data_IF_365493069454
#
_entry.id   IF_365493069454
#
_cell.length_a   1.000
_cell.length_b   1.000
_cell.length_c   1.000
_cell.angle_alpha   90.00
_cell.angle_beta   90.00
_cell.angle_gamma   90.00
#
_symmetry.space_group_name_H-M   'P 1'
#
loop_
_entity.id
_entity.type
_entity.pdbx_description
1 polymer ?
#
# COMPACT_ATOMS: atom_id res chain seq x y z
N UNK A 1 -16.92 10.44 -16.57
CA UNK A 1 -15.90 11.45 -17.67
C UNK A 1 -16.85 11.86 -18.70
N UNK A 2 -17.40 11.62 -20.00
CA UNK A 2 -17.66 12.03 -21.00
C UNK A 2 -18.63 13.35 -21.04
N UNK A 3 -19.57 13.25 -20.09
CA UNK A 3 -20.50 14.52 -19.65
C UNK A 3 -19.85 15.36 -19.39
N UNK A 4 -19.30 15.28 -18.20
CA UNK A 4 -18.74 16.30 -17.27
C UNK A 4 -16.83 16.15 -17.36
N UNK A 5 -16.28 16.68 -18.33
CA UNK A 5 -14.84 16.31 -18.25
C UNK A 5 -14.15 17.24 -17.39
N UNK A 6 -14.66 18.07 -17.09
CA UNK A 6 -13.59 18.77 -15.95
C UNK A 6 -13.66 18.62 -14.39
N UNK A 7 -14.64 17.60 -14.42
CA UNK A 7 -14.73 16.74 -13.13
C UNK A 7 -14.27 15.55 -12.99
N UNK A 8 -13.87 15.19 -13.82
CA UNK A 8 -13.50 13.41 -14.20
C UNK A 8 -11.88 13.53 -13.76
N UNK A 9 -11.76 12.44 -13.20
CA UNK A 9 -9.97 12.44 -12.52
C UNK A 9 -9.65 11.00 -13.00
N UNK A 10 -8.42 10.75 -12.87
CA UNK A 10 -7.58 9.51 -13.16
C UNK A 10 -8.15 8.13 -12.37
N UNK A 11 -8.03 7.26 -12.81
CA UNK A 11 -8.53 6.03 -11.39
C UNK A 11 -7.48 6.05 -10.39
N UNK A 12 -8.04 6.33 -8.99
CA UNK A 12 -7.23 6.51 -7.90
C UNK A 12 -6.81 4.69 -7.73
N UNK A 13 -5.24 5.27 -7.14
CA UNK A 13 -5.42 3.73 -6.55
C UNK A 13 -5.99 3.47 -5.65
N UNK A 14 -5.14 1.85 -4.95
CA UNK A 14 -6.47 1.59 -4.51
C UNK A 14 -5.08 0.98 -2.75
N UNK A 15 -5.66 0.76 -1.77
CA UNK A 15 -4.92 0.63 -0.46
C UNK A 15 -4.73 -1.02 -0.37
N UNK A 16 -3.52 -1.16 0.40
CA UNK A 16 -3.18 -2.83 0.69
C UNK A 16 -3.61 -3.03 2.37
N UNK A 17 -4.24 -3.76 2.81
CA UNK A 17 -4.89 -3.77 4.11
C UNK A 17 -4.57 -5.34 4.70
N UNK A 18 -3.29 -4.65 5.41
CA UNK A 18 -2.50 -6.08 5.68
C UNK A 18 -3.05 -6.31 7.42
N UNK A 19 -3.32 -7.51 8.18
CA UNK A 19 -3.60 -7.60 9.05
C UNK A 19 -2.69 -8.95 9.52
N UNK A 20 -2.04 -8.36 10.47
CA UNK A 20 -0.67 -9.45 11.34
C UNK A 20 -0.92 -9.83 12.46
N UNK A 21 -1.33 -10.58 12.99
CA UNK A 21 -1.99 -11.00 14.44
C UNK A 21 -0.68 -12.70 14.92
N UNK A 22 -0.91 -12.39 16.05
CA UNK A 22 0.15 -13.80 16.71
C UNK A 22 -0.48 -13.51 18.37
N UNK A 23 0.79 -14.21 18.86
CA UNK A 23 0.84 -14.24 20.14
C UNK A 23 2.27 -13.39 20.63
N UNK A 24 2.39 -12.38 20.99
CA UNK A 24 3.31 -10.98 21.79
C UNK A 24 4.53 -11.97 22.52
N UNK A 25 5.35 -12.45 21.75
CA UNK A 25 6.57 -12.66 22.68
C UNK A 25 7.15 -11.94 24.08
N UNK A 26 6.80 -10.81 24.21
CA UNK A 26 7.31 -10.15 24.94
C UNK A 26 5.90 -9.56 26.23
N UNK A 27 4.78 -10.21 25.82
CA UNK A 27 3.77 -9.89 26.76
C UNK A 27 3.41 -11.03 26.80
N UNK A 28 2.88 -12.36 25.62
CA UNK A 28 2.16 -13.24 26.01
C UNK A 28 0.94 -12.86 25.82
N UNK A 29 1.00 -11.85 25.43
CA UNK A 29 -0.47 -11.54 25.30
C UNK A 29 -1.18 -11.66 23.57
N UNK A 30 -2.45 -12.17 23.42
CA UNK A 30 -2.59 -12.18 21.85
C UNK A 30 -2.50 -10.15 20.69
N UNK A 31 -1.78 -10.65 19.79
CA UNK A 31 -1.89 -9.10 18.92
C UNK A 31 -2.58 -8.96 17.58
N UNK A 32 -3.58 -8.11 17.15
CA UNK A 32 -3.54 -8.12 16.29
C UNK A 32 -3.35 -6.61 15.59
N UNK A 33 -2.46 -6.56 14.53
CA UNK A 33 -2.22 -5.19 14.04
C UNK A 33 -2.80 -5.02 12.81
N UNK A 34 -3.65 -4.07 12.62
CA UNK A 34 -4.33 -3.43 11.64
C UNK A 34 -3.87 -2.73 10.65
N UNK A 35 -3.39 -2.75 9.82
CA UNK A 35 -3.26 -1.21 8.77
C UNK A 35 -3.69 -1.34 7.71
N UNK A 36 -3.49 0.11 6.75
CA UNK A 36 -3.98 0.75 5.56
C UNK A 36 -2.60 1.53 4.87
N UNK A 37 -1.97 1.01 3.58
CA UNK A 37 -1.28 1.21 3.33
C UNK A 37 -1.52 2.31 2.08
N UNK A 38 -1.02 3.42 1.96
CA UNK A 38 -2.10 4.71 1.41
C UNK A 38 -0.80 4.48 -0.03
N UNK A 39 -1.87 5.41 -0.88
CA UNK A 39 -1.66 5.63 -2.26
C UNK A 39 -2.32 6.62 -2.86
N UNK A 40 -2.17 6.57 -4.05
CA UNK A 40 -2.28 8.30 -4.80
C UNK A 40 -3.94 8.17 -5.52
N UNK A 41 -4.00 9.56 -5.38
CA UNK A 41 -5.40 9.79 -6.22
C UNK A 41 -4.89 9.88 -7.75
N UNK A 42 -5.95 9.77 -8.96
CA UNK A 42 -6.12 10.33 -10.13
C UNK A 42 -5.75 11.42 -10.46
N UNK A 43 -4.87 11.87 -11.51
CA UNK A 43 -4.50 13.56 -12.38
C UNK A 43 -5.83 13.89 -12.36
N UNK A 44 -6.35 14.93 -12.18
CA UNK A 44 -7.98 16.08 -12.80
C UNK A 44 -7.33 17.04 -13.40
N UNK A 45 -8.20 17.71 -13.85
CA UNK A 45 -8.71 19.05 -14.52
C UNK A 45 -7.70 20.11 -13.78
N UNK A 46 -7.06 20.61 -13.88
CA UNK A 46 -6.47 21.47 -13.46
C UNK A 46 -4.69 21.23 -12.62
N UNK A 47 -4.88 20.18 -11.76
CA UNK A 47 -4.19 19.81 -10.51
C UNK A 47 -3.48 17.90 -10.84
N UNK A 48 -2.35 17.82 -10.38
CA UNK A 48 -2.09 16.59 -10.48
C UNK A 48 -2.12 15.72 -9.35
N UNK A 49 -2.27 14.49 -9.04
CA UNK A 49 -3.21 13.96 -8.34
C UNK A 49 -2.36 14.11 -7.01
N UNK A 50 -2.90 14.16 -5.78
CA UNK A 50 -1.97 14.03 -4.69
C UNK A 50 -1.54 12.77 -4.23
N UNK A 51 -0.54 12.59 -3.31
CA UNK A 51 0.46 11.53 -3.00
C UNK A 51 0.00 10.60 -1.81
N UNK A 52 0.00 9.86 -1.75
CA UNK A 52 -0.44 8.75 -0.08
C UNK A 52 -1.85 9.31 0.30
N UNK A 53 -2.35 9.78 -0.05
CA UNK A 53 -3.64 10.05 0.10
C UNK A 53 -4.55 8.25 0.48
N UNK A 54 -5.73 8.47 1.11
CA UNK A 54 -6.46 7.84 1.40
C UNK A 54 -8.09 7.83 0.35
N UNK A 55 -7.95 7.39 -0.71
CA UNK A 55 -9.10 7.48 -1.80
C UNK A 55 -10.60 7.21 -0.76
N UNK A 56 -11.32 7.65 -0.92
CA UNK A 56 -12.82 7.55 -0.17
C UNK A 56 -12.88 7.06 1.59
N UNK A 57 -11.80 6.71 2.05
CA UNK A 57 -12.08 5.97 3.46
C UNK A 57 -11.21 7.64 4.66
N UNK A 58 -10.90 8.52 4.44
CA UNK A 58 -10.59 9.78 5.01
C UNK A 58 -9.84 9.05 6.44
N UNK A 59 -8.71 8.35 6.14
CA UNK A 59 -8.48 7.82 6.42
C UNK A 59 -6.73 8.33 6.47
N UNK A 60 -6.19 8.61 8.03
CA UNK A 60 -4.80 8.89 7.88
C UNK A 60 -3.37 7.54 8.24
N UNK A 61 -1.93 7.69 8.43
CA UNK A 61 -1.37 6.76 8.49
C UNK A 61 -1.49 6.59 9.92
N UNK A 62 -1.19 5.69 10.85
CA UNK A 62 -1.11 5.43 11.89
C UNK A 62 0.51 5.96 12.17
N UNK A 63 0.94 6.69 13.39
CA UNK A 63 2.31 6.85 13.46
C UNK A 63 3.02 6.19 13.79
N UNK A 64 3.98 5.55 13.47
CA UNK A 64 5.25 4.31 13.36
C UNK A 64 5.40 4.31 14.58
N UNK A 65 5.38 4.98 15.79
CA UNK A 65 5.75 4.92 16.79
C UNK A 65 4.72 3.86 17.50
N UNK A 66 4.13 4.92 17.35
CA UNK A 66 2.34 3.90 17.87
C UNK A 66 2.30 2.62 17.61
N UNK A 67 2.41 1.85 16.00
CA UNK A 67 2.58 0.85 15.69
C UNK A 67 3.34 0.00 15.84
N UNK A 68 4.74 0.51 16.25
CA UNK A 68 5.93 -0.24 17.12
C UNK A 68 5.48 -0.29 18.22
N UNK A 69 5.31 0.64 18.75
CA UNK A 69 5.19 0.13 20.59
C UNK A 69 3.81 -0.65 20.95
N UNK A 70 3.04 -0.70 20.15
CA UNK A 70 1.50 -2.06 20.33
C UNK A 70 2.01 -3.29 19.77
N UNK A 71 2.85 -3.23 19.39
CA UNK A 71 3.07 -4.54 18.24
C UNK A 71 4.26 -4.98 18.02
N UNK A 72 4.86 -6.70 17.95
CA UNK A 72 5.92 -6.85 17.84
C UNK A 72 6.94 -6.87 16.22
N UNK A 73 6.65 -5.53 15.82
CA UNK A 73 7.12 -5.41 14.82
C UNK A 73 8.04 -3.57 14.66
N UNK A 74 8.05 -4.00 13.33
CA UNK A 74 9.24 -2.09 12.86
C UNK A 74 9.20 -2.13 11.50
N UNK A 75 9.23 -0.72 11.48
CA UNK A 75 8.94 0.30 9.99
C UNK A 75 9.90 0.22 9.77
N UNK A 76 10.73 -0.66 8.94
CA UNK A 76 12.16 -0.33 8.06
C UNK A 76 12.12 0.64 7.30
N UNK A 77 11.05 1.05 6.03
CA UNK A 77 11.05 1.71 5.03
C UNK A 77 9.22 2.49 4.90
N UNK A 78 9.40 3.63 5.09
CA UNK A 78 8.11 4.22 4.76
C UNK A 78 8.41 5.74 3.54
N UNK A 79 7.87 5.26 2.49
CA UNK A 79 8.45 6.62 1.15
C UNK A 79 7.73 6.63 0.49
N UNK A 80 7.47 7.90 -0.74
CA UNK A 80 6.99 7.37 -2.00
C UNK A 80 7.46 6.39 -2.99
N UNK A 81 6.50 6.24 -3.40
CA UNK A 81 7.29 4.83 -4.13
C UNK A 81 7.23 5.56 -5.85
N UNK A 82 8.43 6.14 -6.37
CA UNK A 82 8.91 7.02 -7.31
C UNK A 82 8.25 6.27 -8.57
N UNK A 83 8.04 7.49 -9.64
CA UNK A 83 7.39 6.76 -10.86
C UNK A 83 6.21 5.92 -11.16
N UNK A 84 5.61 5.65 -9.98
CA UNK A 84 4.29 5.21 -9.93
C UNK A 84 3.30 5.40 -10.28
N UNK A 85 2.95 6.27 -10.33
CA UNK A 85 2.01 7.66 -11.01
C UNK A 85 1.78 7.86 -12.13
N UNK A 86 0.89 7.74 -12.89
CA UNK A 86 0.54 7.52 -14.82
C UNK A 86 1.21 9.09 -14.84
N UNK A 87 1.42 9.07 -16.25
CA UNK A 87 1.82 10.52 -16.63
C UNK A 87 0.53 10.58 -17.29
N UNK A 88 0.42 12.54 -17.49
CA UNK A 88 -0.64 12.92 -18.24
C UNK A 88 -0.43 14.42 -17.99
N UNK A 89 -1.31 15.30 -18.77
CA UNK A 89 -0.97 16.84 -18.54
C UNK A 89 -1.15 17.15 -16.98
N UNK A 90 -1.96 16.26 -16.91
CA UNK A 90 -1.88 16.61 -14.88
C UNK A 90 -1.67 14.94 -14.75
N UNK A 91 -0.10 14.82 -13.48
CA UNK A 91 -0.02 13.50 -13.20
C UNK A 91 -0.62 12.36 -12.20
N UNK A 92 -1.39 11.21 -12.32
CA UNK A 92 -1.50 10.34 -11.17
C UNK A 92 -0.52 10.50 -9.86
N UNK A 93 -1.31 10.84 -8.46
CA UNK A 93 -0.53 10.12 -7.45
C UNK A 93 0.50 9.78 -7.65
N UNK A 94 2.16 9.13 -6.46
CA UNK A 94 2.19 7.85 -6.32
C UNK A 94 1.95 7.47 -5.35
N UNK A 95 2.24 5.69 -5.49
CA UNK A 95 1.62 4.85 -4.35
C UNK A 95 3.44 4.68 -3.07
N UNK A 96 2.63 4.61 -1.73
CA UNK A 96 3.69 4.62 -0.64
C UNK A 96 3.98 3.13 -0.36
N UNK A 97 5.49 2.92 -0.31
CA UNK A 97 6.16 2.17 0.08
C UNK A 97 5.89 1.69 1.19
N UNK A 98 5.71 0.83 1.89
CA UNK A 98 5.92 0.34 3.92
C UNK A 98 6.03 -1.10 3.27
N UNK A 99 7.55 -0.89 4.34
CA UNK A 99 8.33 -2.31 4.61
C UNK A 99 7.98 -2.81 6.13
N UNK A 100 7.80 -3.47 6.62
CA UNK A 100 7.16 -3.97 8.05
C UNK A 100 8.03 -5.21 8.02
N UNK A 101 9.17 -5.16 9.21
CA UNK A 101 9.68 -6.54 9.60
C UNK A 101 8.93 -6.84 10.92
N UNK A 102 9.19 -8.22 11.13
CA UNK A 102 8.28 -9.14 12.28
C UNK A 102 9.28 -9.16 13.33
N UNK A 103 9.05 -8.67 14.35
CA UNK A 103 10.32 -9.05 15.83
C UNK A 103 9.57 -9.99 16.57
N UNK A 104 8.44 -10.75 16.00
CA UNK A 104 8.06 -12.05 16.84
C UNK A 104 8.49 -13.01 16.44
N UNK A 105 8.65 -14.49 17.33
CA UNK A 105 8.92 -15.46 16.76
C UNK A 105 7.81 -15.87 15.64
N UNK A 106 6.34 -16.03 15.75
CA UNK A 106 5.74 -16.13 14.77
C UNK A 106 4.44 -15.63 14.74
N UNK A 107 3.69 -15.15 13.54
CA UNK A 107 2.55 -14.33 13.15
C UNK A 107 2.13 -15.24 11.65
N UNK A 108 0.70 -14.60 12.07
CA UNK A 108 0.18 -14.48 10.27
C UNK A 108 -0.10 -13.54 9.91
N UNK A 109 -0.03 -12.98 8.61
CA UNK A 109 -0.49 -12.02 7.77
C UNK A 109 -1.64 -12.93 7.17
N UNK A 110 -3.20 -11.76 7.07
CA UNK A 110 -3.58 -11.99 6.33
C UNK A 110 -4.06 -10.51 5.62
N UNK A 111 -3.89 -10.64 4.53
CA UNK A 111 -3.89 -9.34 3.42
C UNK A 111 -5.32 -9.71 2.10
N UNK A 112 -5.47 -8.12 2.34
CA UNK A 112 -6.31 -7.95 0.88
C UNK A 112 -5.51 -6.87 0.12
N UNK A 113 -5.25 -6.59 -1.10
CA UNK A 113 -4.81 -5.32 -2.28
C UNK A 113 -5.51 -5.78 -3.08
N UNK A 114 -5.43 -4.74 -3.66
CA UNK A 114 -5.56 -4.54 -5.65
C UNK A 114 -4.84 -3.95 -6.10
N UNK A 115 -5.50 -4.00 -7.42
CA UNK A 115 -4.49 -3.15 -8.29
C UNK A 115 -3.44 -4.19 -8.79
N UNK A 116 -2.84 -5.43 -8.15
CA UNK A 116 -1.97 -6.25 -9.01
C UNK A 116 -2.22 -6.75 -10.14
N UNK A 117 -3.12 -6.73 -11.03
CA UNK A 117 -3.41 -7.12 -12.07
C UNK A 117 -3.67 -6.49 -13.51
N UNK A 118 -4.47 -5.18 -12.86
CA UNK A 118 -5.00 -4.27 -13.91
C UNK A 118 -4.43 -2.66 -12.89
N UNK A 119 -3.75 -2.18 -13.76
CA UNK A 119 -2.99 -0.87 -13.00
C UNK A 119 -5.08 0.44 -13.01
N UNK A 120 -4.25 1.04 -12.23
CA UNK A 120 -5.07 2.34 -12.47
C UNK A 120 -5.31 3.10 -14.03
N UNK A 121 -6.41 3.34 -14.54
CA UNK A 121 -6.45 3.83 -15.33
C UNK A 121 -6.60 5.46 -15.92
N UNK A 122 -5.27 5.86 -16.83
CA UNK A 122 -5.54 7.41 -16.86
C UNK A 122 -7.19 7.55 -17.54
N UNK A 123 -7.37 9.14 -18.14
CA UNK A 123 -8.36 9.73 -18.49
C UNK A 123 -7.71 10.39 -19.71
N UNK A 124 -8.70 10.86 -20.43
CA UNK A 124 -8.13 11.71 -21.99
C UNK A 124 -6.78 11.48 -22.62
N UNK A 125 -6.66 10.49 -22.80
CA UNK A 125 -5.02 9.88 -23.22
C UNK A 125 -4.03 9.95 -21.98
N UNK A 126 -4.47 10.03 -20.54
CA UNK A 126 -3.37 9.82 -19.77
C UNK A 126 -2.99 8.62 -19.39
N UNK A 127 -1.49 8.16 -18.83
CA UNK A 127 -1.08 6.93 -18.91
C UNK A 127 -2.14 6.09 -17.28
N UNK A 128 -1.93 5.27 -17.18
CA UNK A 128 -2.00 3.99 -16.90
C UNK A 128 -0.95 4.05 -15.57
N UNK A 129 -1.26 4.06 -14.05
CA UNK A 129 -0.11 4.29 -12.94
C UNK A 129 0.40 3.06 -12.99
N UNK A 130 1.32 2.79 -12.31
CA UNK A 130 2.36 1.32 -12.11
C UNK A 130 1.39 0.20 -11.20
N UNK A 131 1.31 -1.08 -11.32
CA UNK A 131 1.13 -1.96 -10.68
C UNK A 131 1.29 -2.42 -9.46
N UNK A 132 0.23 -2.29 -8.56
CA UNK A 132 0.64 -2.67 -6.68
C UNK A 132 1.54 -4.26 -6.85
N UNK A 133 2.29 -3.82 -5.74
CA UNK A 133 2.89 -5.67 -5.63
C UNK A 133 3.18 -5.64 -3.87
N UNK A 134 2.81 -6.81 -3.66
CA UNK A 134 3.15 -7.11 -2.50
C UNK A 134 4.72 -7.94 -2.03
N UNK A 135 5.68 -8.09 -1.30
CA UNK A 135 6.74 -9.01 -1.41
C UNK A 135 6.54 -9.50 0.28
N UNK A 136 6.87 -10.90 -0.05
CA UNK A 136 7.42 -11.23 1.41
C UNK A 136 8.86 -11.95 1.39
N UNK A 137 9.79 -10.86 2.08
CA UNK A 137 11.15 -11.11 1.94
C UNK A 137 11.75 -11.94 3.22
N UNK A 138 12.30 -12.72 3.15
CA UNK A 138 12.90 -14.07 4.14
C UNK A 138 14.42 -13.72 4.27
N UNK A 139 15.21 -14.01 4.45
CA UNK A 139 16.77 -13.61 4.10
C UNK A 139 17.20 -13.22 3.35
N UNK A 140 17.53 -14.11 2.15
CA UNK A 140 17.90 -13.42 0.52
C UNK A 140 16.68 -13.89 -0.52
N UNK A 141 15.79 -14.48 0.19
CA UNK A 141 14.90 -14.94 -0.59
C UNK A 141 13.10 -13.57 -0.93
N UNK A 142 13.07 -13.71 -2.17
CA UNK A 142 11.97 -12.68 -2.42
C UNK A 142 10.36 -13.46 -2.71
N UNK A 143 9.19 -13.37 -2.19
CA UNK A 143 8.31 -14.28 -2.90
C UNK A 143 7.33 -12.99 -2.97
N UNK A 144 6.79 -12.85 -4.57
CA UNK A 144 5.55 -11.92 -4.84
C UNK A 144 4.27 -12.84 -4.33
N UNK A 145 3.60 -12.11 -3.28
CA UNK A 145 2.01 -12.69 -2.68
C UNK A 145 1.23 -12.35 -3.87
N UNK A 146 0.32 -13.03 -3.80
CA UNK A 146 -1.04 -12.82 -4.48
C UNK A 146 -1.86 -12.12 -3.63
N UNK A 147 -2.78 -10.97 -4.44
CA UNK A 147 -3.25 -9.66 -3.86
C UNK A 147 -4.50 -10.19 -2.34
N UNK A 148 -4.27 -11.40 -2.39
CA UNK A 148 -5.32 -11.88 -1.45
C UNK A 148 -5.00 -12.86 -1.06
N UNK A 149 -4.79 -13.63 0.70
CA UNK A 149 -3.99 -14.63 0.82
C UNK A 149 -3.71 -14.48 2.24
N UNK A 150 -3.21 -15.39 2.63
CA UNK A 150 -2.68 -15.45 4.01
C UNK A 150 -1.27 -16.47 4.06
N UNK A 151 -0.28 -15.82 5.03
CA UNK A 151 0.81 -16.60 4.75
C UNK A 151 1.26 -16.32 6.42
N UNK A 152 2.13 -17.47 6.57
CA UNK A 152 2.95 -17.61 7.91
C UNK A 152 4.40 -17.10 7.79
N UNK A 153 4.13 -16.43 8.96
CA UNK A 153 5.69 -15.18 9.52
C UNK A 153 6.18 -16.18 10.22
N UNK A 154 7.74 -15.47 10.52
CA UNK A 154 8.34 -16.06 11.37
C UNK A 154 9.34 -14.60 11.37
N UNK A 155 10.51 -14.77 12.78
CA UNK A 155 10.94 -13.42 13.18
C UNK A 155 12.34 -13.42 12.01
N UNK A 156 12.35 -11.73 11.51
CA UNK A 156 12.97 -11.22 10.41
C UNK A 156 12.45 -11.40 9.22
N UNK A 157 11.48 -11.73 8.88
CA UNK A 157 10.52 -11.49 7.91
C UNK A 157 9.93 -10.09 8.00
N UNK A 158 10.51 -9.96 6.17
CA UNK A 158 9.78 -8.04 5.82
C UNK A 158 8.99 -8.35 4.74
N UNK A 159 8.20 -7.50 5.11
CA UNK A 159 6.55 -7.52 3.99
C UNK A 159 6.64 -6.51 3.68
N UNK A 160 6.91 -6.31 2.48
CA UNK A 160 7.23 -5.21 1.53
C UNK A 160 5.76 -4.69 1.09
N UNK A 161 4.87 -3.67 1.40
CA UNK A 161 3.83 -3.72 0.65
C UNK A 161 3.93 -2.31 -0.07
N UNK A 162 3.62 -2.42 -1.33
CA UNK A 162 3.94 -1.08 -2.81
C UNK A 162 2.41 -0.93 -3.06
N UNK A 163 1.55 -0.13 -3.22
CA UNK A 163 0.70 0.11 -3.19
C UNK A 163 0.75 0.88 -5.00
N UNK A 164 -0.24 0.93 -5.83
CA UNK A 164 -0.32 0.92 -7.14
C UNK A 164 -0.25 2.71 -7.02
N UNK A 165 0.74 3.49 -7.93
CA UNK A 165 0.19 4.53 -8.37
C UNK A 165 -0.95 4.67 -8.71
N UNK A 166 -1.70 6.56 -8.85
CA UNK A 166 -2.55 6.47 -10.02
C UNK A 166 -2.55 6.56 -11.44
N UNK A 167 -4.09 6.52 -11.98
CA UNK A 167 -3.88 7.69 -13.27
C UNK A 167 -3.50 8.14 -13.61
N UNK A 168 -3.38 9.04 -14.35
CA UNK A 168 -2.87 10.64 -14.90
C UNK A 168 -3.77 10.99 -15.90
#
# INVERSE_FOLDING_TARGET
SQALPKKAMGAFSHWSNPNIGGIDDRTKKQFVMYDLSLAGYGGRYGEDGPEALSPVMNCTNIPIEVHESLNPIRINCLELLQDSGGAGLWRGGCGLRKDIELLNSKAVLSHLADRHKFPPYGVFNGKAGRLAETLLIRGNEKKVLSSKGVEDLQEGDILSFRPSGAGG
#
